data_IF_161497257367
#
_entry.id   IF_161497257367
#
_cell.length_a   1.000
_cell.length_b   1.000
_cell.length_c   1.000
_cell.angle_alpha   90.00
_cell.angle_beta   90.00
_cell.angle_gamma   90.00
#
_symmetry.space_group_name_H-M   'P 1'
#
loop_
_entity.id
_entity.type
_entity.pdbx_description
1 polymer ?
#
# COMPACT_ATOMS: atom_id res chain seq x y z
N UNK A 1 -27.14 -7.04 8.49
CA UNK A 1 -26.18 -5.73 8.71
C UNK A 1 -24.92 -5.51 9.13
N UNK A 2 -24.72 -6.18 10.27
CA UNK A 2 -23.57 -6.27 10.65
C UNK A 2 -22.33 -7.30 10.14
N UNK A 3 -22.58 -8.50 9.25
CA UNK A 3 -21.65 -9.08 8.28
C UNK A 3 -21.07 -8.34 7.08
N UNK A 4 -21.77 -7.50 6.43
CA UNK A 4 -21.53 -6.87 5.90
C UNK A 4 -20.86 -5.90 5.65
N UNK A 5 -21.39 -4.94 7.01
CA UNK A 5 -20.29 -4.01 7.75
C UNK A 5 -18.75 -4.14 8.64
N UNK A 6 -18.51 -5.98 8.76
CA UNK A 6 -17.42 -6.46 8.61
C UNK A 6 -16.60 -6.73 7.27
N UNK A 7 -17.00 -6.90 6.37
CA UNK A 7 -16.12 -7.29 4.97
C UNK A 7 -16.21 -5.97 4.46
N UNK A 8 -16.93 -5.09 4.44
CA UNK A 8 -16.88 -3.68 4.21
C UNK A 8 -15.37 -3.30 4.93
N UNK A 9 -15.47 -3.05 6.14
CA UNK A 9 -14.50 -2.63 6.99
C UNK A 9 -13.03 -3.30 6.98
N UNK A 10 -12.96 -4.68 6.82
CA UNK A 10 -12.55 -5.35 6.83
C UNK A 10 -11.01 -4.60 4.73
N UNK A 11 -12.18 -5.05 3.80
CA UNK A 11 -11.86 -4.44 2.41
C UNK A 11 -11.62 -3.21 2.58
N UNK A 12 -11.65 -2.27 2.88
CA UNK A 12 -11.71 -0.94 2.93
C UNK A 12 -10.11 -0.93 3.77
N UNK A 13 -9.99 -1.28 4.98
CA UNK A 13 -8.72 -0.97 6.08
C UNK A 13 -7.91 -1.91 4.74
N UNK A 14 -7.99 -2.88 4.39
CA UNK A 14 -6.73 -3.72 3.96
C UNK A 14 -6.42 -2.75 2.64
N UNK A 15 -7.28 -2.27 1.85
CA UNK A 15 -6.98 -0.98 0.86
C UNK A 15 -6.36 -0.07 1.12
N UNK A 16 -6.82 0.69 2.59
CA UNK A 16 -6.19 2.09 2.84
C UNK A 16 -4.54 2.10 3.10
N UNK A 17 -4.48 0.48 3.83
CA UNK A 17 -3.11 0.45 4.22
C UNK A 17 -2.38 0.10 2.94
N UNK A 18 -2.60 -0.45 2.17
CA UNK A 18 -1.92 -0.88 0.74
C UNK A 18 -1.82 0.61 0.12
N UNK A 19 -2.42 1.34 0.18
CA UNK A 19 -2.66 2.96 -0.83
C UNK A 19 -1.64 3.77 0.24
N UNK A 20 -1.50 3.42 1.52
CA UNK A 20 -0.64 4.62 2.01
C UNK A 20 0.88 3.76 1.99
N UNK A 21 1.12 2.44 1.95
CA UNK A 21 2.32 1.73 2.05
C UNK A 21 2.86 2.19 0.21
N UNK A 22 2.09 1.80 -1.06
CA UNK A 22 2.23 2.82 -2.24
C UNK A 22 2.72 3.86 -2.36
N UNK A 23 2.21 4.76 -1.30
CA UNK A 23 2.17 6.22 -1.57
C UNK A 23 3.99 6.65 -1.57
N UNK A 24 3.87 6.08 -0.04
CA UNK A 24 5.27 6.32 0.60
C UNK A 24 6.55 5.19 -0.23
N UNK A 25 6.26 4.39 -0.62
CA UNK A 25 6.68 3.55 -1.77
C UNK A 25 7.51 4.49 -3.50
N UNK A 26 6.03 5.20 -3.46
CA UNK A 26 6.24 6.00 -4.81
C UNK A 26 6.95 7.38 -4.47
N UNK A 27 6.62 8.13 -2.79
CA UNK A 27 7.35 9.28 -2.68
C UNK A 27 8.71 9.01 -2.68
N UNK A 28 8.85 8.07 -1.95
CA UNK A 28 10.86 7.75 -2.19
C UNK A 28 11.26 7.57 -3.31
N UNK A 29 10.57 6.59 -3.91
CA UNK A 29 11.11 5.97 -5.31
C UNK A 29 11.50 7.82 -6.18
N UNK A 30 10.61 8.42 -6.09
CA UNK A 30 10.29 10.19 -7.06
C UNK A 30 11.21 10.83 -6.57
N UNK A 31 12.25 10.63 -4.89
CA UNK A 31 13.00 11.65 -4.61
C UNK A 31 14.42 10.77 -4.37
N UNK A 32 14.38 9.60 -4.54
CA UNK A 32 15.91 8.92 -5.02
C UNK A 32 16.09 8.37 -6.62
N UNK A 33 15.30 8.56 -7.13
CA UNK A 33 15.05 8.31 -8.73
C UNK A 33 15.28 9.53 -9.63
N UNK A 34 15.26 10.68 -9.62
CA UNK A 34 15.21 12.04 -10.04
C UNK A 34 15.60 11.73 -11.52
N UNK A 35 14.80 11.85 -12.31
CA UNK A 35 14.80 11.65 -13.50
C UNK A 35 14.33 10.67 -14.49
N UNK A 36 13.71 9.04 -13.51
CA UNK A 36 13.12 8.22 -14.17
C UNK A 36 11.39 8.58 -13.80
N UNK A 37 10.83 8.13 -15.03
CA UNK A 37 9.55 8.40 -14.77
C UNK A 37 9.08 7.16 -14.00
N UNK A 38 8.19 7.45 -12.86
CA UNK A 38 7.96 6.14 -11.99
C UNK A 38 6.43 6.56 -12.10
N UNK A 39 5.33 5.67 -12.14
CA UNK A 39 4.24 5.27 -12.21
C UNK A 39 3.51 5.07 -10.92
N UNK A 40 2.58 5.84 -10.13
CA UNK A 40 1.68 5.11 -8.98
C UNK A 40 1.12 4.10 -9.35
N UNK A 41 0.33 4.12 -10.58
CA UNK A 41 -0.41 3.17 -10.85
C UNK A 41 0.28 1.80 -10.92
N UNK A 42 1.23 1.68 -11.53
CA UNK A 42 2.26 -0.01 -11.45
C UNK A 42 2.77 0.16 -10.44
N UNK A 43 2.95 0.90 -9.15
CA UNK A 43 3.62 0.62 -7.83
C UNK A 43 2.25 -0.08 -7.03
N UNK A 44 0.91 0.56 -7.23
CA UNK A 44 -0.20 0.07 -6.40
C UNK A 44 -0.59 -1.31 -7.29
N UNK A 45 -0.80 -0.99 -8.21
CA UNK A 45 -1.49 -2.10 -9.65
C UNK A 45 -1.14 -2.59 -9.83
N UNK A 46 0.27 -2.87 -9.95
CA UNK A 46 1.24 -3.57 -11.03
C UNK A 46 1.33 -3.08 -12.41
N UNK A 47 1.62 -3.44 -13.71
CA UNK A 47 1.70 -3.52 -14.96
C UNK A 47 0.69 -4.70 -15.74
N UNK A 48 0.44 -4.26 -17.00
CA UNK A 48 -0.32 -5.53 -17.56
C UNK A 48 0.25 -6.96 -18.13
N UNK A 49 1.61 -6.86 -17.86
CA UNK A 49 2.47 -7.92 -17.70
C UNK A 49 3.37 -8.70 -16.38
N UNK A 50 2.35 -7.94 -15.47
CA UNK A 50 3.01 -8.77 -14.28
C UNK A 50 1.87 -10.23 -13.89
N UNK A 51 2.86 -11.23 -13.60
CA UNK A 51 2.00 -12.39 -13.27
C UNK A 51 1.54 -12.60 -11.92
N UNK A 52 0.35 -13.58 -11.37
CA UNK A 52 -0.02 -13.68 -10.83
C UNK A 52 1.15 -13.01 -9.25
N UNK A 53 2.09 -13.76 -8.86
CA UNK A 53 3.22 -13.82 -8.12
C UNK A 53 3.58 -12.21 -8.02
N UNK A 54 3.88 -11.35 -9.37
CA UNK A 54 4.17 -10.38 -9.22
C UNK A 54 3.44 -9.68 -8.46
N UNK A 55 2.04 -9.51 -8.67
CA UNK A 55 1.08 -8.67 -8.01
C UNK A 55 0.94 -9.06 -6.67
N UNK A 56 1.30 -10.24 -6.09
CA UNK A 56 0.91 -11.17 -4.56
C UNK A 56 2.44 -9.89 -3.77
N UNK A 57 3.41 -10.66 -4.58
CA UNK A 57 4.45 -9.61 -3.82
C UNK A 57 4.62 -8.10 -3.77
N UNK A 58 3.98 -7.75 -4.94
CA UNK A 58 3.83 -5.70 -4.67
C UNK A 58 2.55 -5.75 -3.78
N UNK A 59 1.19 -6.84 -3.98
CA UNK A 59 0.96 -6.49 -2.05
C UNK A 59 0.95 -6.67 -1.11
N UNK A 60 1.83 -7.30 -1.06
CA UNK A 60 2.78 -7.49 0.25
C UNK A 60 3.41 -6.45 0.64
N UNK A 61 4.29 -5.97 -0.20
CA UNK A 61 5.61 -5.21 0.24
C UNK A 61 4.58 -3.37 0.23
N UNK A 62 2.98 -3.52 -0.04
CA UNK A 62 2.73 -2.41 -0.13
C UNK A 62 1.99 -2.28 1.01
N UNK A 63 1.07 -3.39 1.59
CA UNK A 63 0.46 -3.72 2.64
C UNK A 63 1.48 -3.67 3.73
N UNK A 64 2.63 -4.57 4.21
CA UNK A 64 3.74 -4.34 4.90
C UNK A 64 4.48 -3.02 5.12
N UNK A 65 4.66 -2.00 3.92
CA UNK A 65 5.21 -1.11 4.57
C UNK A 65 4.16 -0.20 4.84
N UNK A 66 2.73 -0.04 4.12
CA UNK A 66 1.55 0.92 4.59
C UNK A 66 1.43 0.38 6.43
N UNK A 67 1.44 -0.67 6.83
CA UNK A 67 0.86 -1.37 8.39
C UNK A 67 1.85 -0.45 9.25
N UNK A 68 3.42 -1.15 8.68
CA UNK A 68 4.18 -0.15 9.67
C UNK A 68 4.34 1.39 9.84
N UNK A 69 3.54 2.29 9.04
CA UNK A 69 3.43 3.41 8.73
C UNK A 69 2.24 3.64 9.61
N UNK A 70 1.32 2.42 9.65
CA UNK A 70 0.34 2.63 10.50
C UNK A 70 0.13 2.06 12.27
N UNK A 71 1.26 0.97 12.38
CA UNK A 71 1.54 1.07 13.42
C UNK A 71 2.68 2.12 14.28
N UNK A 72 3.31 2.73 13.55
CA UNK A 72 4.33 4.51 13.81
C UNK A 72 3.09 4.95 14.11
N UNK A 73 2.34 5.56 13.68
CA UNK A 73 0.98 6.65 14.26
C UNK A 73 0.00 6.17 15.18
N UNK A 74 -0.17 4.66 15.60
CA UNK A 74 -0.25 4.29 16.77
C UNK A 74 0.31 4.56 17.73
N UNK A 75 1.85 4.28 17.52
CA UNK A 75 2.75 4.59 18.77
C UNK A 75 2.66 5.79 19.14
N UNK A 76 2.86 6.35 18.09
CA UNK A 76 2.29 8.15 18.30
C UNK A 76 1.65 8.59 19.24
N UNK A 77 0.51 8.32 19.01
CA UNK A 77 -1.05 8.40 19.43
C UNK A 77 -1.04 8.05 21.00
N UNK A 78 -0.36 6.89 21.01
CA UNK A 78 -0.39 6.18 22.14
C UNK A 78 0.47 6.82 23.41
N UNK A 79 1.08 7.93 22.96
CA UNK A 79 2.17 7.99 23.99
C UNK A 79 2.39 9.59 24.09
#
# INVERSE_FOLDING_TARGET
MELIAEIFIRSWFGSAIRHIGAGLRYGCLRLFRRGRKVSYRQIRYGSDDFSNMDHADNNLANGFIGFLVFAVFLILIAN
#
